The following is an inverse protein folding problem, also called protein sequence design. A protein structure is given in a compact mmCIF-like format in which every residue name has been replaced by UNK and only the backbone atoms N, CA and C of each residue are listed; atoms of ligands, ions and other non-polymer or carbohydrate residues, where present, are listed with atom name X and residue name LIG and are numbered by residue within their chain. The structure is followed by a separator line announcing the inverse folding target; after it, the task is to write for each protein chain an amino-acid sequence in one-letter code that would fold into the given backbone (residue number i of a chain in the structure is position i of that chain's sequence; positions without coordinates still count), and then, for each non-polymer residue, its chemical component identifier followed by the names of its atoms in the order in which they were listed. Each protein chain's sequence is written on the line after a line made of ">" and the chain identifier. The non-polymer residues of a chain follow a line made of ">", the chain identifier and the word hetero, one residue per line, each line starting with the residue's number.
data_IF_798632763729
#
_entry.id   IF_798632763729
#
_cell.length_a   1.000
_cell.length_b   1.000
_cell.length_c   1.000
_cell.angle_alpha   90.00
_cell.angle_beta   90.00
_cell.angle_gamma   90.00
#
_symmetry.space_group_name_H-M   'P 1'
#
loop_
_entity.id
_entity.type
_entity.pdbx_description
1 polymer ?
#
# COMPACT_ATOMS: atom_id res chain seq x y z
N UNK A 1 -4.47 -18.13 -13.09
CA UNK A 1 -3.61 -16.98 -13.56
C UNK A 1 -1.99 -17.48 -13.09
N UNK A 2 -1.43 -17.38 -14.19
CA UNK A 2 -0.05 -17.59 -13.10
C UNK A 2 0.46 -16.45 -12.01
N UNK A 3 0.20 -17.40 -10.78
CA UNK A 3 1.27 -16.36 -9.87
C UNK A 3 2.76 -16.11 -10.14
N UNK A 4 3.27 -15.51 -11.19
CA UNK A 4 4.44 -15.23 -11.45
C UNK A 4 5.02 -14.17 -10.35
N UNK A 5 5.64 -14.55 -9.66
CA UNK A 5 6.35 -13.94 -8.31
C UNK A 5 7.31 -13.22 -9.18
N UNK A 6 6.82 -11.75 -9.01
CA UNK A 6 8.02 -10.79 -9.19
C UNK A 6 9.36 -10.79 -8.58
N UNK A 7 10.37 -9.54 -8.63
CA UNK A 7 11.19 -9.56 -8.40
C UNK A 7 11.29 -7.44 -8.17
N UNK A 8 11.54 -7.11 -6.49
CA UNK A 8 11.78 -5.64 -6.63
C UNK A 8 13.01 -5.29 -5.71
N UNK A 9 14.27 -5.13 -6.00
CA UNK A 9 15.14 -4.53 -5.54
C UNK A 9 15.94 -5.83 -4.66
N UNK A 10 15.73 -7.11 -5.95
CA UNK A 10 16.16 -8.63 -4.66
C UNK A 10 15.22 -9.36 -3.86
N UNK A 11 13.82 -8.38 -3.81
CA UNK A 11 12.59 -9.31 -3.10
C UNK A 11 11.59 -9.83 -3.90
N UNK A 12 11.31 -11.27 -3.47
CA UNK A 12 9.84 -11.84 -4.28
C UNK A 12 8.76 -10.96 -3.82
N UNK A 13 8.12 -10.14 -4.61
CA UNK A 13 6.72 -9.63 -4.91
C UNK A 13 5.66 -10.58 -5.52
N UNK A 14 4.23 -10.48 -4.84
CA UNK A 14 2.96 -10.99 -5.72
C UNK A 14 2.74 -9.71 -5.69
N UNK A 15 2.44 -9.63 -7.46
CA UNK A 15 1.55 -8.23 -7.33
C UNK A 15 3.23 -7.17 -8.80
N UNK A 16 2.33 -5.75 -8.88
CA UNK A 16 2.90 -5.08 -9.64
C UNK A 16 4.11 -4.59 -9.00
N UNK A 17 5.36 -4.40 -8.96
CA UNK A 17 6.30 -4.11 -8.74
C UNK A 17 6.75 -2.32 -8.88
N UNK A 18 6.31 -2.28 -10.01
CA UNK A 18 6.40 -0.95 -10.93
C UNK A 18 5.94 -0.05 -9.53
N UNK A 19 4.71 -0.58 -9.05
CA UNK A 19 4.08 0.75 -7.68
C UNK A 19 4.88 1.48 -6.80
N UNK A 20 6.07 0.32 -6.53
CA UNK A 20 7.25 0.61 -5.60
C UNK A 20 7.89 1.40 -6.28
N UNK A 21 8.23 1.38 -6.91
CA UNK A 21 8.98 2.41 -7.82
C UNK A 21 8.18 3.68 -8.20
N UNK A 22 7.10 4.12 -8.07
CA UNK A 22 6.35 4.79 -8.18
C UNK A 22 6.40 6.16 -6.62
N UNK A 23 6.19 4.89 -5.42
CA UNK A 23 6.32 5.22 -4.54
C UNK A 23 8.00 6.16 -3.91
N UNK A 24 8.67 5.05 -4.37
CA UNK A 24 9.85 5.90 -3.91
C UNK A 24 10.51 7.33 -5.13
N UNK A 25 10.12 7.13 -6.15
CA UNK A 25 10.30 8.21 -7.15
C UNK A 25 9.89 9.78 -7.00
N UNK A 26 8.31 9.21 -6.56
CA UNK A 26 7.36 10.64 -6.75
C UNK A 26 6.98 11.28 -5.06
N UNK A 27 8.01 11.35 -4.02
CA UNK A 27 7.31 11.42 -2.63
C UNK A 27 6.46 12.68 -2.77
N UNK A 28 5.12 12.56 -2.04
CA UNK A 28 4.26 13.24 -1.52
C UNK A 28 4.89 14.09 -0.52
N UNK A 29 3.30 14.47 0.11
CA UNK A 29 3.76 15.58 1.90
C UNK A 29 3.88 14.74 2.62
N UNK A 30 4.04 13.06 2.89
CA UNK A 30 4.22 12.10 3.89
C UNK A 30 5.40 11.39 2.83
N UNK A 31 6.51 11.33 2.89
CA UNK A 31 7.14 10.81 2.01
C UNK A 31 8.10 8.95 2.61
N UNK A 32 7.16 8.38 1.58
CA UNK A 32 8.27 7.20 1.98
C UNK A 32 9.24 6.73 1.15
N UNK A 33 10.36 5.82 2.13
CA UNK A 33 11.68 5.99 1.26
C UNK A 33 11.83 4.27 1.01
N UNK A 34 12.68 3.86 0.38
CA UNK A 34 13.08 2.82 -0.08
C UNK A 34 13.26 1.67 1.22
N UNK A 35 13.68 2.52 2.05
CA UNK A 35 14.24 1.30 3.41
C UNK A 35 12.74 1.01 4.07
N UNK A 36 11.87 1.81 4.03
CA UNK A 36 10.65 1.90 4.42
C UNK A 36 10.01 0.24 3.97
N UNK A 37 10.03 0.51 2.72
CA UNK A 37 9.85 -0.68 1.88
C UNK A 37 10.28 -2.13 2.26
N UNK A 38 11.71 -2.13 1.98
CA UNK A 38 12.46 -3.35 2.11
C UNK A 38 12.06 -3.21 3.58
N UNK A 39 11.64 -3.02 4.61
CA UNK A 39 11.89 -3.11 5.91
C UNK A 39 10.79 -4.77 5.94
N UNK A 40 9.84 -4.13 5.05
CA UNK A 40 8.31 -4.96 4.48
C UNK A 40 8.73 -5.83 4.05
N UNK A 41 9.15 -6.00 2.95
CA UNK A 41 9.92 -7.00 1.66
C UNK A 41 10.99 -7.92 2.96
N UNK A 42 11.70 -7.63 3.32
CA UNK A 42 12.92 -8.35 4.75
C UNK A 42 12.38 -9.71 5.28
N UNK A 43 10.58 -9.46 5.71
CA UNK A 43 10.17 -10.35 6.73
C UNK A 43 9.89 -11.59 6.63
N UNK A 44 9.90 -12.64 7.58
CA UNK A 44 9.85 -14.15 6.90
C UNK A 44 8.12 -14.20 6.72
N UNK A 45 7.53 -14.35 5.47
CA UNK A 45 6.49 -14.60 5.08
C UNK A 45 6.61 -14.85 3.29
N UNK A 46 5.45 -14.07 2.62
CA UNK A 46 4.80 -13.99 1.51
C UNK A 46 4.78 -12.59 1.41
N UNK A 47 5.28 -11.37 0.17
CA UNK A 47 5.17 -10.00 0.14
C UNK A 47 4.20 -9.77 -0.61
N UNK A 48 2.62 -8.92 -0.60
CA UNK A 48 1.88 -8.88 -1.65
C UNK A 48 1.95 -7.18 -1.92
N UNK A 49 1.37 -7.15 -3.39
CA UNK A 49 1.38 -5.57 -3.85
C UNK A 49 -0.32 -5.68 -4.05
N UNK A 50 -0.92 -4.61 -3.84
CA UNK A 50 -2.02 -4.70 -3.83
C UNK A 50 -2.58 -3.42 -3.93
N UNK A 51 -3.82 -2.86 -4.80
CA UNK A 51 -3.74 -1.83 -5.13
C UNK A 51 -5.42 -1.14 -5.12
N UNK A 52 -5.86 -0.21 -4.71
CA UNK A 52 -7.36 0.57 -5.25
C UNK A 52 -7.28 1.34 -5.78
N UNK A 53 -8.52 1.95 -7.12
CA UNK A 53 -8.77 3.41 -7.31
C UNK A 53 -10.14 3.57 -6.91
N UNK A 54 -9.95 4.83 -6.91
CA UNK A 54 -11.13 5.62 -6.30
C UNK A 54 -11.78 6.90 -6.70
N UNK A 55 -12.60 7.29 -6.49
CA UNK A 55 -13.06 8.71 -7.01
C UNK A 55 -12.74 9.56 -5.62
N UNK A 56 -12.96 8.36 -4.15
CA UNK A 56 -12.26 9.23 -2.79
C UNK A 56 -11.37 8.39 -2.25
N UNK A 57 -10.56 8.55 -1.21
CA UNK A 57 -9.69 7.68 -0.45
C UNK A 57 -10.11 6.66 0.19
N UNK A 58 -11.52 6.88 0.45
CA UNK A 58 -12.13 6.07 1.67
C UNK A 58 -12.16 4.35 0.34
N UNK A 59 -13.13 4.92 -1.05
CA UNK A 59 -13.40 4.35 -1.79
C UNK A 59 -11.55 3.26 -2.79
N UNK A 60 -11.08 3.93 -2.88
CA UNK A 60 -9.51 3.11 -3.28
C UNK A 60 -9.06 2.34 -2.14
N UNK A 61 -9.31 2.42 -0.57
CA UNK A 61 -8.93 2.09 0.41
C UNK A 61 -9.50 0.19 0.57
N UNK A 62 -10.79 1.17 0.01
CA UNK A 62 -11.79 -0.38 0.55
C UNK A 62 -11.06 -1.51 -1.10
N UNK A 63 -11.15 -0.90 -2.04
CA UNK A 63 -10.56 -1.55 -3.33
C UNK A 63 -9.34 -2.03 -2.71
N UNK A 64 -8.44 -1.69 -2.26
CA UNK A 64 -7.16 -2.13 -2.27
C UNK A 64 -7.06 -3.20 -1.05
N UNK A 65 -8.12 -3.24 0.33
CA UNK A 65 -8.29 -4.33 0.92
C UNK A 65 -9.20 -5.21 0.54
N UNK A 66 -10.02 -5.29 -0.26
CA UNK A 66 -11.17 -6.35 -1.06
C UNK A 66 -9.95 -7.10 -2.17
N UNK A 67 -9.37 -6.53 -2.35
CA UNK A 67 -7.94 -7.18 -3.33
C UNK A 67 -6.78 -7.86 -2.79
N UNK A 68 -6.87 -7.80 -1.39
CA UNK A 68 -5.65 -8.76 -0.63
C UNK A 68 -6.44 -10.33 -0.79
N UNK A 69 -5.14 -11.02 -1.29
CA UNK A 69 -4.90 -12.03 -1.40
C UNK A 69 -4.99 -13.19 0.00
N UNK A 70 -4.98 -12.46 1.33
CA UNK A 70 -4.82 -13.06 2.59
C UNK A 70 -5.43 -12.43 3.53
N UNK A 71 -6.03 -13.46 4.76
CA UNK A 71 -7.18 -12.76 5.90
C UNK A 71 -6.24 -11.38 6.53
N UNK A 72 -6.65 -10.76 7.07
CA UNK A 72 -6.10 -9.62 7.75
C UNK A 72 -5.31 -10.22 8.97
N UNK A 73 -5.58 -11.25 9.98
CA UNK A 73 -5.15 -11.81 10.59
C UNK A 73 -3.88 -12.15 10.58
N UNK A 74 -3.68 -12.36 9.12
CA UNK A 74 -1.87 -12.99 8.99
C UNK A 74 -0.96 -11.79 8.34
N UNK A 75 -1.25 -10.60 8.47
CA UNK A 75 -0.76 -9.64 8.26
C UNK A 75 0.08 -8.94 9.03
N UNK A 76 1.37 -9.04 9.01
CA UNK A 76 2.02 -8.67 9.92
C UNK A 76 2.92 -7.06 9.93
N UNK A 77 3.12 -7.26 8.37
CA UNK A 77 3.98 -5.43 8.46
C UNK A 77 2.72 -4.76 6.91
N UNK A 78 2.69 -3.75 7.38
CA UNK A 78 1.90 -2.99 5.94
C UNK A 78 2.42 -1.44 5.85
N UNK A 79 2.87 -1.41 5.20
CA UNK A 79 3.28 -0.11 4.31
C UNK A 79 1.96 -0.10 3.10
N UNK A 80 1.55 1.51 3.36
CA UNK A 80 0.36 2.07 2.81
C UNK A 80 0.70 3.67 2.29
N UNK A 81 0.17 3.52 0.65
CA UNK A 81 0.85 4.80 -0.42
C UNK A 81 -0.22 5.11 -0.37
N UNK A 82 -0.65 6.54 -0.48
CA UNK A 82 -1.57 7.28 -0.83
C UNK A 82 -1.42 7.96 -2.09
N UNK A 83 -1.81 7.72 -3.55
CA UNK A 83 -1.21 8.18 -4.47
C UNK A 83 -2.46 9.24 -4.63
N UNK A 84 -2.15 10.14 -5.16
CA UNK A 84 -3.42 11.54 -5.30
C UNK A 84 -2.39 12.20 -6.67
N UNK A 85 -2.95 12.82 -7.81
CA UNK A 85 -2.89 13.63 -8.71
C UNK A 85 -2.98 14.58 -8.66
N UNK A 86 -3.92 15.44 -9.47
CA UNK A 86 -4.08 17.08 -8.96
C UNK A 86 -5.27 16.94 -8.12
N UNK A 87 -6.09 15.85 -7.76
CA UNK A 87 -7.07 15.86 -6.60
C UNK A 87 -6.32 15.08 -5.36
N UNK A 88 -6.54 16.46 -4.17
CA UNK A 88 -6.20 15.86 -2.89
C UNK A 88 -7.05 15.48 -2.31
N UNK A 89 -6.70 14.66 -0.91
CA UNK A 89 -7.78 13.94 -0.02
C UNK A 89 -7.88 14.93 1.27
N UNK A 90 -8.90 14.91 1.83
CA UNK A 90 -9.18 15.83 3.08
C UNK A 90 -8.51 14.86 4.40
N UNK A 91 -8.50 16.00 5.28
CA UNK A 91 -7.97 15.54 7.10
C UNK A 91 -9.31 14.38 7.62
N UNK A 92 -10.46 14.57 7.22
CA UNK A 92 -11.24 13.76 7.20
C UNK A 92 -11.25 12.05 7.16
N UNK A 93 -11.00 12.05 5.37
CA UNK A 93 -10.67 10.31 4.83
C UNK A 93 -9.59 10.07 5.19
N UNK A 94 -8.79 10.77 5.59
CA UNK A 94 -7.23 10.50 6.53
C UNK A 94 -7.86 9.66 7.77
N UNK A 95 -8.65 10.48 8.54
CA UNK A 95 -9.07 10.03 9.74
C UNK A 95 -9.70 8.22 9.82
N UNK A 96 -10.50 8.05 8.34
CA UNK A 96 -10.95 6.87 8.64
C UNK A 96 -10.07 5.52 8.22
N UNK A 97 -9.14 6.12 7.69
CA UNK A 97 -8.19 5.34 7.63
C UNK A 97 -7.12 4.65 9.02
N UNK A 98 -7.14 5.52 9.53
CA UNK A 98 -6.31 5.02 11.23
C UNK A 98 -7.50 4.18 11.84
N UNK A 99 -8.57 4.32 12.02
CA UNK A 99 -9.38 3.19 12.35
C UNK A 99 -9.36 2.21 12.00
N UNK A 100 -9.21 2.20 10.51
CA UNK A 100 -9.12 0.74 9.95
C UNK A 100 -7.76 -0.02 10.15
N UNK A 101 -6.41 0.46 10.33
CA UNK A 101 -5.41 0.32 10.63
C UNK A 101 -5.35 -0.02 12.20
N UNK A 102 -6.09 0.30 13.03
CA UNK A 102 -6.26 -0.39 14.35
C UNK A 102 -7.23 -1.38 14.57
N UNK A 103 -7.66 -1.45 13.14
CA UNK A 103 -8.54 -3.04 13.07
C UNK A 103 -7.85 -4.37 12.74
N UNK A 104 -6.82 -4.46 12.11
CA UNK A 104 -5.90 -5.22 11.42
C UNK A 104 -5.08 -6.12 12.47
N UNK A 105 -4.86 -5.46 14.27
CA UNK A 105 -4.59 -6.33 15.06
C UNK A 105 -3.39 -5.26 15.93
N UNK A 106 -3.64 -5.56 17.09
CA UNK A 106 -2.70 -4.84 17.81
C UNK A 106 -0.78 -5.33 17.25
N UNK A 107 -0.64 -6.18 16.43
CA UNK A 107 1.11 -6.45 16.90
C UNK A 107 1.38 -6.21 15.35
N UNK A 108 0.44 -5.59 14.66
CA UNK A 108 0.64 -5.17 13.17
C UNK A 108 1.68 -3.96 13.04
N UNK A 109 2.32 -3.74 12.25
CA UNK A 109 2.98 -2.69 12.32
C UNK A 109 3.01 -1.98 10.90
N UNK A 110 2.63 -0.71 11.05
CA UNK A 110 1.96 0.15 9.93
C UNK A 110 2.60 1.12 9.76
N UNK A 111 3.17 1.63 8.37
CA UNK A 111 3.47 2.69 8.08
C UNK A 111 2.60 3.42 6.81
N UNK A 112 2.62 4.34 6.99
CA UNK A 112 1.47 5.23 5.71
C UNK A 112 2.25 6.35 5.25
N UNK A 113 2.10 6.74 4.05
CA UNK A 113 2.79 8.10 3.58
C UNK A 113 1.63 7.98 1.79
N UNK A 114 2.44 9.28 1.37
CA UNK A 114 1.88 9.67 0.38
C UNK A 114 2.66 9.73 -1.05
N UNK A 115 2.20 9.50 -1.91
CA UNK A 115 2.86 9.79 -3.29
C UNK A 115 2.46 10.60 -4.00
N UNK A 116 2.70 11.65 -5.18
CA UNK A 116 2.26 12.29 -6.20
C UNK A 116 2.56 11.24 -7.25
N UNK A 117 1.23 10.94 -8.11
CA UNK A 117 1.07 9.73 -9.09
C UNK A 117 0.25 11.22 -10.09
N UNK A 118 1.01 12.23 -10.99
CA UNK A 118 0.31 12.75 -12.00
C UNK A 118 -0.27 12.03 -13.14
N UNK A 119 -0.68 11.09 -13.17
CA UNK A 119 -1.40 9.97 -14.03
C UNK A 119 -2.45 9.41 -13.17
N UNK A 120 -2.66 9.93 -12.65
CA UNK A 120 -4.38 9.79 -11.62
C UNK A 120 -4.92 11.44 -11.84
N UNK A 121 -5.97 11.20 -13.09
CA UNK A 121 -6.62 12.00 -13.32
C UNK A 121 -7.94 12.38 -12.54
N UNK A 122 -7.89 12.65 -11.54
CA UNK A 122 -8.69 13.07 -10.05
C UNK A 122 -9.03 12.33 -9.56
N UNK A 123 -8.94 10.89 -9.61
CA UNK A 123 -8.59 9.94 -9.14
C UNK A 123 -7.90 9.59 -7.79
N UNK A 124 -7.95 9.02 -7.19
CA UNK A 124 -7.11 9.00 -5.58
C UNK A 124 -6.88 7.00 -5.76
N UNK A 125 -5.95 6.58 -6.05
CA UNK A 125 -5.21 5.29 -5.45
C UNK A 125 -4.43 4.79 -4.21
N UNK A 126 -5.10 4.05 -3.64
CA UNK A 126 -4.47 3.13 -2.82
C UNK A 126 -3.17 1.86 -3.29
N UNK A 127 -1.81 1.94 -2.82
CA UNK A 127 -1.21 1.01 -2.61
C UNK A 127 -0.30 0.54 -1.36
N UNK A 128 -1.15 -0.92 -1.35
CA UNK A 128 -0.94 -1.68 0.05
C UNK A 128 0.54 -2.66 -0.12
N UNK A 129 0.98 -2.65 0.87
CA UNK A 129 2.65 -3.53 0.26
C UNK A 129 2.50 -4.47 1.97
N UNK A 130 1.98 -5.32 1.44
CA UNK A 130 1.73 -5.95 2.92
C UNK A 130 3.09 -7.57 2.78
N UNK A 131 2.96 -7.51 4.13
CA UNK A 131 4.29 -9.26 4.60
C UNK A 131 2.93 -9.80 5.32
N UNK A 132 2.59 -10.96 4.97
CA UNK A 132 1.47 -11.87 5.45
C UNK A 132 2.63 -13.20 5.97
N UNK A 133 2.03 -13.76 7.20
CA UNK A 133 2.65 -14.91 7.23
C UNK A 133 2.26 -16.18 6.66
N UNK A 134 3.12 -17.47 6.72
CA UNK A 134 2.31 -18.64 5.82
C UNK A 134 1.70 -19.59 6.61
#
# INVERSE_FOLDING_TARGET
>A
MNNEVSMWEGHPVNGDPGELDIIVENPGIVALDKQDLIQVLEEEGEAYIVSGVGAKLGDAFTAAVEAMPCPKGAVRDVVVSLQYGDKDFSMSELATLNTYFESLGEDVNIIWGSTRNDNLSGSIKVVMVINAKN
#
